data_IF_009569994732
#
_entry.id   IF_009569994732
#
_cell.length_a   1.000
_cell.length_b   1.000
_cell.length_c   1.000
_cell.angle_alpha   90.00
_cell.angle_beta   90.00
_cell.angle_gamma   90.00
#
_symmetry.space_group_name_H-M   'P 1'
#
loop_
_entity.id
_entity.type
_entity.pdbx_description
1 polymer ?
#
# COMPACT_ATOMS: atom_id res chain seq x y z
N UNK A 1 -17.32 -9.94 6.53
CA UNK A 1 -17.96 -9.24 7.06
C UNK A 1 -18.09 -7.93 6.41
N UNK A 2 -19.43 -7.72 5.77
CA UNK A 2 -20.24 -6.26 5.07
C UNK A 2 -19.06 -5.44 4.38
N UNK A 3 -18.94 -4.83 3.45
CA UNK A 3 -18.61 -3.63 2.49
C UNK A 3 -19.48 -2.93 3.34
N UNK A 4 -18.97 -1.26 3.32
CA UNK A 4 -19.70 -0.66 3.61
C UNK A 4 -18.67 1.28 3.27
N UNK A 5 -18.75 1.30 2.14
CA UNK A 5 -19.37 2.98 1.98
C UNK A 5 -18.77 3.30 0.62
N UNK A 6 -19.96 3.62 -0.24
CA UNK A 6 -20.18 4.15 -1.87
C UNK A 6 -19.58 5.38 -1.73
N UNK A 7 -18.53 6.15 -1.94
CA UNK A 7 -17.94 7.20 -1.89
C UNK A 7 -16.25 6.63 -2.00
N UNK A 8 -15.94 7.92 -1.72
CA UNK A 8 -14.16 8.17 -2.28
C UNK A 8 -13.44 7.29 -1.62
N UNK A 9 -13.71 6.34 -0.54
CA UNK A 9 -13.25 5.50 0.54
C UNK A 9 -13.41 4.28 0.07
N UNK A 10 -13.56 3.80 -1.46
CA UNK A 10 -13.64 2.03 -0.51
C UNK A 10 -12.57 1.36 -0.72
N UNK A 11 -12.53 0.81 0.87
CA UNK A 11 -11.63 0.33 1.54
C UNK A 11 -12.15 -1.13 1.64
N UNK A 12 -10.90 -2.01 1.10
CA UNK A 12 -10.99 -3.25 1.08
C UNK A 12 -10.35 -3.57 2.67
N UNK A 13 -11.26 -4.08 3.44
CA UNK A 13 -11.05 -4.12 5.13
C UNK A 13 -10.51 -6.05 5.22
N UNK A 14 -10.74 -6.27 4.55
CA UNK A 14 -10.68 -8.17 4.23
C UNK A 14 -9.44 -9.07 4.82
N UNK A 15 -8.11 -7.69 4.12
CA UNK A 15 -6.91 -8.41 4.20
C UNK A 15 -6.12 -7.42 4.78
N UNK A 16 -5.72 -8.06 6.00
CA UNK A 16 -4.69 -7.64 6.94
C UNK A 16 -3.67 -6.83 6.71
N UNK A 17 -2.84 -7.73 5.58
CA UNK A 17 -1.86 -6.91 4.89
C UNK A 17 -1.64 -5.33 4.65
N UNK A 18 -2.98 -4.67 4.17
CA UNK A 18 -3.24 -3.21 4.14
C UNK A 18 -3.64 -2.61 4.98
N UNK A 19 -3.01 -3.47 6.22
CA UNK A 19 -2.97 -2.46 7.48
C UNK A 19 -1.65 -1.95 7.84
N UNK A 20 -1.12 -0.67 7.96
CA UNK A 20 0.01 -0.14 8.66
C UNK A 20 -0.40 0.63 10.37
N UNK A 21 0.89 0.81 10.61
CA UNK A 21 0.40 1.14 12.13
C UNK A 21 0.01 0.13 13.04
N UNK A 22 0.75 -0.90 13.71
CA UNK A 22 -0.21 -1.89 14.55
C UNK A 22 -1.35 -2.67 14.24
N UNK A 23 -1.76 -2.98 12.43
CA UNK A 23 -2.78 -2.96 11.41
C UNK A 23 -4.27 -2.47 12.04
N UNK A 24 -4.06 -0.73 11.99
CA UNK A 24 -5.60 -0.23 12.58
C UNK A 24 -5.53 1.05 11.58
N UNK A 25 -4.16 1.71 10.75
CA UNK A 25 -4.36 2.49 9.86
C UNK A 25 -4.80 1.59 8.46
N UNK A 26 -5.71 2.13 7.37
CA UNK A 26 -5.45 1.39 6.45
C UNK A 26 -4.57 2.41 5.06
N UNK A 27 -3.60 1.43 4.11
CA UNK A 27 -2.94 2.00 3.62
C UNK A 27 -3.30 2.94 2.74
N UNK A 28 -4.39 3.21 1.83
CA UNK A 28 -5.07 4.20 1.59
C UNK A 28 -5.16 5.48 2.44
N UNK A 29 -5.45 5.29 3.55
CA UNK A 29 -6.11 6.27 4.21
C UNK A 29 -4.52 7.08 5.38
N UNK A 30 -3.16 6.32 5.22
CA UNK A 30 -1.91 6.64 5.32
C UNK A 30 -1.26 7.28 4.03
N UNK A 31 -1.72 6.72 2.73
CA UNK A 31 -1.19 7.41 1.81
C UNK A 31 -1.63 8.74 1.52
N UNK A 32 -3.18 9.14 1.92
CA UNK A 32 -3.84 10.43 1.73
C UNK A 32 -2.93 11.65 3.30
N UNK A 33 -2.99 10.70 4.29
CA UNK A 33 -2.07 11.82 5.11
C UNK A 33 -0.43 11.79 4.92
N UNK A 34 0.02 10.95 4.35
CA UNK A 34 1.49 11.58 3.85
C UNK A 34 1.17 12.50 2.31
N UNK A 35 0.45 12.47 1.68
CA UNK A 35 -0.03 13.78 0.28
C UNK A 35 -0.23 14.60 1.31
N UNK A 36 -1.21 15.04 2.22
CA UNK A 36 -1.17 16.01 2.90
C UNK A 36 -0.05 16.67 3.98
N UNK A 37 0.72 15.80 4.15
CA UNK A 37 2.05 16.32 5.23
C UNK A 37 3.09 16.51 4.29
N UNK A 38 3.04 16.16 2.99
CA UNK A 38 4.26 16.03 2.02
C UNK A 38 3.92 17.48 1.07
N UNK A 39 2.56 17.84 1.02
CA UNK A 39 1.77 19.00 0.01
C UNK A 39 2.00 20.10 1.15
N UNK A 40 1.87 19.63 2.51
CA UNK A 40 2.42 20.52 3.19
C UNK A 40 3.48 21.69 3.42
N UNK A 41 4.51 20.63 3.72
CA UNK A 41 5.80 21.06 3.75
C UNK A 41 6.32 21.23 2.79
N UNK A 42 5.65 20.94 1.06
CA UNK A 42 6.50 21.86 -0.06
C UNK A 42 6.16 23.52 -0.41
N UNK A 43 4.36 23.25 0.26
CA UNK A 43 4.16 24.34 0.16
C UNK A 43 5.33 25.85 1.36
N UNK A 44 5.27 24.97 2.81
CA UNK A 44 6.17 25.80 3.36
C UNK A 44 7.44 26.50 3.08
N UNK A 45 8.43 25.65 2.32
CA UNK A 45 9.75 25.32 1.52
C UNK A 45 9.10 26.44 0.19
N UNK A 46 8.06 26.08 -0.74
CA UNK A 46 8.03 27.63 -1.57
C UNK A 46 7.92 28.81 -1.01
N UNK A 47 7.12 28.68 -0.02
CA UNK A 47 6.55 30.16 0.89
C UNK A 47 7.91 30.82 1.39
N UNK A 48 9.17 29.91 2.10
CA UNK A 48 10.33 30.52 2.61
C UNK A 48 10.50 30.81 1.66
N UNK A 49 11.07 30.44 0.42
CA UNK A 49 11.37 30.40 -1.12
C UNK A 49 11.54 31.96 -1.46
N UNK A 50 10.05 32.32 -1.29
CA UNK A 50 9.46 33.15 -2.11
C UNK A 50 9.65 34.61 -1.05
N UNK A 51 9.41 34.62 -0.19
CA UNK A 51 9.10 35.69 1.08
C UNK A 51 9.85 35.50 2.13
N UNK A 52 11.03 34.91 2.30
CA UNK A 52 12.02 34.82 3.17
C UNK A 52 13.39 34.91 2.45
N UNK A 53 13.91 34.10 1.80
CA UNK A 53 15.04 34.55 1.20
C UNK A 53 14.49 35.27 0.05
N UNK A 54 15.60 36.50 -0.19
CA UNK A 54 15.32 37.63 -1.33
C UNK A 54 15.99 36.56 -1.84
N UNK A 55 15.23 36.47 -3.00
CA UNK A 55 15.46 35.57 -4.38
C UNK A 55 16.91 35.91 -4.75
N UNK A 56 17.89 35.49 -4.78
CA UNK A 56 19.45 36.19 -5.03
C UNK A 56 20.80 35.32 -4.37
N UNK A 57 20.43 34.82 -3.04
CA UNK A 57 21.77 34.24 -2.42
C UNK A 57 21.88 32.55 -3.06
N UNK A 58 22.26 32.11 -3.75
CA UNK A 58 22.62 30.18 -3.15
C UNK A 58 21.36 30.13 -3.46
N UNK A 59 20.77 29.58 -4.71
CA UNK A 59 19.63 28.69 -4.59
C UNK A 59 21.08 27.67 -5.29
N UNK A 60 21.15 26.47 -4.44
CA UNK A 60 21.87 25.20 -5.01
C UNK A 60 21.12 24.58 -6.04
N UNK A 61 21.72 24.75 -7.25
CA UNK A 61 20.68 23.89 -8.58
C UNK A 61 20.08 22.52 -8.33
N UNK A 62 21.29 21.77 -7.18
CA UNK A 62 20.77 20.58 -6.89
C UNK A 62 19.49 20.38 -5.94
N UNK A 63 19.04 21.29 -4.43
CA UNK A 63 18.19 21.15 -4.40
C UNK A 63 16.79 21.77 -5.08
N UNK A 64 17.21 22.73 -6.03
CA UNK A 64 15.55 22.98 -6.76
C UNK A 64 15.34 22.59 -7.37
N UNK A 65 16.44 20.89 -8.11
CA UNK A 65 16.29 19.40 -9.02
C UNK A 65 14.67 18.75 -7.66
N UNK A 66 15.84 18.47 -6.91
CA UNK A 66 14.90 17.94 -5.76
C UNK A 66 13.40 17.95 -5.29
N UNK A 67 13.81 19.47 -5.28
CA UNK A 67 12.15 19.94 -4.63
C UNK A 67 11.05 20.21 -5.72
N UNK A 68 11.51 19.76 -7.48
CA UNK A 68 10.83 20.09 -8.26
C UNK A 68 10.25 18.43 -8.54
N UNK A 69 10.97 17.56 -8.24
CA UNK A 69 11.03 15.84 -8.52
C UNK A 69 9.73 15.60 -7.22
N UNK A 70 10.11 16.21 -6.35
CA UNK A 70 9.59 16.10 -5.07
C UNK A 70 7.90 16.25 -5.35
N UNK A 71 7.70 17.64 -5.94
CA UNK A 71 6.12 18.33 -6.63
C UNK A 71 6.30 17.37 -7.09
N UNK A 72 6.40 16.68 -8.04
CA UNK A 72 6.03 16.05 -9.30
C UNK A 72 5.54 14.63 -8.81
N UNK A 73 6.04 13.96 -7.61
CA UNK A 73 6.05 13.00 -6.87
C UNK A 73 4.82 13.25 -5.82
N UNK A 74 4.40 14.29 -5.36
CA UNK A 74 3.16 14.60 -5.13
C UNK A 74 2.01 15.00 -5.78
N UNK A 75 2.34 15.48 -7.00
CA UNK A 75 1.07 15.43 -8.09
C UNK A 75 1.12 14.25 -8.73
N UNK A 76 1.81 12.92 -8.85
CA UNK A 76 1.54 11.56 -9.16
C UNK A 76 1.24 11.08 -7.96
N UNK A 77 1.17 11.20 -6.92
CA UNK A 77 0.78 10.76 -5.71
C UNK A 77 -1.04 10.94 -6.03
N UNK A 78 -1.61 12.04 -5.87
CA UNK A 78 -2.86 12.48 -5.59
C UNK A 78 -3.40 11.74 -7.25
N UNK A 79 -2.76 11.90 -8.13
CA UNK A 79 -3.57 11.36 -9.05
C UNK A 79 -3.99 9.61 -9.20
N UNK A 80 -2.55 9.04 -8.20
CA UNK A 80 -2.84 7.83 -8.18
C UNK A 80 -3.66 7.33 -6.98
N UNK A 81 -4.13 8.63 -6.38
CA UNK A 81 -4.99 8.40 -4.90
C UNK A 81 -6.82 8.12 -5.56
N UNK A 82 -6.87 9.20 -6.70
CA UNK A 82 -8.05 8.95 -7.41
C UNK A 82 -8.53 8.11 -8.26
N UNK A 83 -7.37 8.01 -9.12
CA UNK A 83 -7.33 6.69 -10.87
C UNK A 83 -6.99 5.38 -10.18
N UNK A 84 -6.39 5.57 -8.44
CA UNK A 84 -6.08 3.82 -7.99
C UNK A 84 -5.12 3.13 -8.84
N UNK A 85 -4.36 4.16 -9.98
CA UNK A 85 -3.57 3.45 -10.90
C UNK A 85 -2.10 2.96 -10.40
N UNK A 86 -1.55 1.76 -9.99
CA UNK A 86 -0.07 1.66 -9.20
C UNK A 86 1.04 2.31 -10.15
N UNK A 87 1.19 2.27 -11.52
CA UNK A 87 1.86 2.95 -11.89
C UNK A 87 2.46 4.46 -11.59
N UNK A 88 1.64 5.11 -10.86
CA UNK A 88 1.59 6.50 -10.70
C UNK A 88 1.93 6.79 -9.27
N UNK A 89 2.76 5.54 -8.46
CA UNK A 89 3.19 5.95 -7.18
C UNK A 89 4.73 5.50 -7.32
N UNK A 90 5.13 4.92 -8.72
CA UNK A 90 6.14 4.92 -8.93
C UNK A 90 7.27 5.59 -8.53
N UNK A 91 6.80 7.30 -8.82
CA UNK A 91 7.78 8.16 -8.95
C UNK A 91 8.28 8.56 -7.41
N UNK A 92 6.69 8.62 -6.58
CA UNK A 92 7.34 8.53 -5.60
C UNK A 92 8.23 7.49 -4.51
N UNK A 93 7.66 6.41 -4.97
CA UNK A 93 8.51 4.96 -4.22
C UNK A 93 10.09 5.49 -4.89
N UNK A 94 10.66 5.66 -5.99
CA UNK A 94 11.79 5.75 -6.24
C UNK A 94 12.35 7.34 -5.65
N UNK A 95 11.90 8.43 -5.58
CA UNK A 95 12.27 9.40 -4.42
C UNK A 95 12.37 8.69 -3.01
N UNK A 96 11.60 8.30 -2.93
CA UNK A 96 11.62 8.03 -0.94
C UNK A 96 12.95 6.23 -1.07
N UNK A 97 13.19 5.85 -1.83
CA UNK A 97 14.40 4.93 -1.78
C UNK A 97 15.48 5.99 -1.82
N UNK A 98 15.86 6.76 -2.47
CA UNK A 98 16.49 7.78 -2.60
C UNK A 98 16.95 8.70 -1.07
N UNK A 99 15.87 8.95 -0.78
CA UNK A 99 16.12 9.77 0.52
C UNK A 99 16.09 8.99 1.71
N UNK A 100 15.26 7.79 1.64
CA UNK A 100 15.48 6.71 2.98
C UNK A 100 17.35 6.30 2.69
N UNK A 101 17.57 6.14 1.78
CA UNK A 101 19.25 5.64 1.46
C UNK A 101 19.82 6.61 2.05
N UNK A 102 20.11 7.48 1.78
CA UNK A 102 20.93 8.92 1.60
C UNK A 102 20.78 8.91 3.22
N UNK A 103 19.25 9.27 3.96
CA UNK A 103 19.69 9.34 5.48
C UNK A 103 19.89 8.34 6.62
N UNK A 104 20.19 7.21 5.75
CA UNK A 104 20.89 5.80 6.55
C UNK A 104 22.21 5.94 6.04
N UNK A 105 22.78 6.20 5.10
CA UNK A 105 24.01 6.72 5.06
C UNK A 105 24.22 7.92 6.40
N UNK A 106 23.55 8.99 6.60
CA UNK A 106 23.90 10.06 7.29
C UNK A 106 23.79 9.35 9.04
N UNK A 107 23.08 8.68 9.29
CA UNK A 107 22.74 7.54 10.48
C UNK A 107 24.01 6.94 11.04
N UNK A 108 24.37 6.25 9.63
CA UNK A 108 25.91 5.54 9.62
C UNK A 108 27.57 6.13 9.94
N UNK A 109 27.45 7.41 9.78
CA UNK A 109 28.70 8.57 9.85
C UNK A 109 28.24 8.49 11.25
N UNK A 110 26.92 9.32 12.09
CA UNK A 110 26.67 9.37 13.23
C UNK A 110 26.93 8.41 14.14
N UNK A 111 26.87 7.29 13.87
CA UNK A 111 26.99 5.99 14.90
C UNK A 111 28.79 5.61 14.73
N UNK A 112 29.19 5.96 13.64
CA UNK A 112 30.90 5.79 13.64
C UNK A 112 31.22 7.09 14.82
N UNK A 113 30.69 8.09 14.75
CA UNK A 113 31.26 9.23 15.91
C UNK A 113 30.72 9.27 17.28
N UNK A 114 29.45 8.32 17.36
CA UNK A 114 29.14 7.93 18.44
C UNK A 114 30.37 6.94 19.24
N UNK A 115 30.69 5.99 18.47
CA UNK A 115 31.57 4.97 18.48
C UNK A 115 33.17 5.66 18.73
N UNK A 116 33.90 6.53 18.33
CA UNK A 116 34.72 7.03 18.03
C UNK A 116 34.41 8.85 17.68
N UNK A 117 34.15 9.39 19.27
CA UNK A 117 34.17 10.61 19.56
C UNK A 117 35.26 11.54 18.84
N UNK A 118 36.63 10.91 19.11
CA UNK A 118 37.78 12.03 18.92
C UNK A 118 37.73 11.61 16.93
N UNK A 119 37.35 11.13 16.64
CA UNK A 119 37.52 10.57 15.11
C UNK A 119 37.81 12.50 14.45
N UNK A 120 38.25 12.55 13.27
CA UNK A 120 37.95 13.93 12.55
C UNK A 120 36.55 13.95 11.80
N UNK A 121 36.39 12.92 11.51
CA UNK A 121 34.77 12.89 11.33
C UNK A 121 33.99 13.96 12.45
N UNK A 122 34.11 13.73 13.91
CA UNK A 122 33.24 13.95 14.75
C UNK A 122 33.68 15.78 14.90
N UNK A 123 34.77 16.07 14.66
CA UNK A 123 35.23 17.37 14.45
C UNK A 123 34.76 18.00 13.76
N UNK A 124 34.92 17.37 12.53
CA UNK A 124 34.25 18.07 10.64
C UNK A 124 32.62 18.42 10.82
N UNK A 125 31.72 17.40 11.48
CA UNK A 125 30.47 17.24 11.42
C UNK A 125 29.53 17.66 12.27
N UNK A 126 30.08 17.55 13.40
CA UNK A 126 29.58 18.10 14.71
C UNK A 126 30.09 19.42 15.39
N UNK A 127 31.36 19.75 14.56
CA UNK A 127 31.90 20.65 15.01
C UNK A 127 32.20 21.25 16.28
N UNK A 128 32.64 20.53 16.92
CA UNK A 128 33.55 19.80 17.97
C UNK A 128 34.44 20.55 18.69
N UNK A 129 34.65 22.03 19.38
CA UNK A 129 36.17 22.44 19.71
C UNK A 129 36.66 21.06 20.73
N UNK A 130 37.81 21.76 20.58
CA UNK A 130 38.93 20.41 21.45
C UNK A 130 38.57 20.68 22.90
N UNK A 131 38.18 21.38 23.30
CA UNK A 131 37.86 21.97 24.86
C UNK A 131 36.97 21.41 25.37
N UNK A 132 36.13 20.56 24.21
CA UNK A 132 34.72 20.13 24.65
C UNK A 132 34.54 18.60 25.78
N UNK A 133 34.14 19.11 26.70
CA UNK A 133 34.36 17.85 27.98
C UNK A 133 33.53 16.79 27.40
N UNK A 134 34.17 15.51 27.30
CA UNK A 134 33.50 14.24 26.75
C UNK A 134 32.21 13.54 27.06
N UNK A 135 31.66 13.93 28.11
CA UNK A 135 29.82 14.13 28.26
C UNK A 135 29.22 14.45 28.02
N UNK A 136 29.49 15.74 27.64
CA UNK A 136 28.72 16.90 26.57
C UNK A 136 28.76 16.18 25.23
N UNK A 137 30.00 15.97 24.57
CA UNK A 137 30.28 15.51 23.23
C UNK A 137 29.52 14.38 22.90
N UNK A 138 29.51 13.43 23.88
CA UNK A 138 28.70 12.22 23.74
C UNK A 138 26.62 12.39 23.91
N UNK A 139 26.71 13.67 24.56
CA UNK A 139 24.84 13.70 24.91
C UNK A 139 24.32 13.97 23.23
N UNK A 140 25.74 15.19 22.96
CA UNK A 140 25.53 16.23 21.56
C UNK A 140 25.18 14.77 20.80
N UNK A 141 25.89 13.90 20.30
CA UNK A 141 26.08 13.08 19.51
C UNK A 141 24.90 12.04 19.43
N UNK A 142 24.54 11.57 21.12
CA UNK A 142 23.27 10.59 21.22
C UNK A 142 21.92 10.88 20.79
N UNK A 143 21.92 12.59 21.09
CA UNK A 143 20.88 13.46 20.76
C UNK A 143 20.83 13.35 19.58
N UNK A 144 21.77 14.18 18.48
CA UNK A 144 21.70 14.21 16.91
C UNK A 144 21.53 12.27 16.08
N UNK A 145 21.75 11.46 16.93
CA UNK A 145 21.56 10.00 16.61
C UNK A 145 20.21 9.75 16.81
N UNK A 146 19.61 10.02 17.91
CA UNK A 146 18.06 10.37 18.29
C UNK A 146 17.04 10.75 17.49
N UNK A 147 17.33 11.82 16.71
CA UNK A 147 16.88 12.70 15.38
C UNK A 147 16.56 11.79 14.52
N UNK A 148 17.69 12.09 13.48
CA UNK A 148 18.13 11.30 12.64
C UNK A 148 17.47 9.73 12.57
N UNK A 149 17.40 9.13 13.61
CA UNK A 149 16.90 7.46 13.74
C UNK A 149 15.53 7.82 13.71
N UNK A 150 15.17 8.95 14.61
CA UNK A 150 13.46 9.03 14.07
C UNK A 150 13.26 9.51 12.94
N UNK A 151 13.52 10.53 12.74
CA UNK A 151 12.76 10.66 10.79
C UNK A 151 13.60 9.76 10.12
N UNK A 152 14.38 9.00 9.85
CA UNK A 152 14.81 7.62 9.20
C UNK A 152 13.91 6.77 9.44
N UNK A 153 13.09 6.38 10.59
CA UNK A 153 12.00 5.62 10.90
C UNK A 153 11.02 6.59 10.14
N UNK A 154 10.65 7.44 10.38
CA UNK A 154 9.17 7.89 9.74
C UNK A 154 9.37 7.99 8.19
N UNK A 155 10.64 8.07 7.77
CA UNK A 155 10.91 8.56 6.08
C UNK A 155 10.82 6.81 5.85
N UNK A 156 11.52 5.88 6.49
CA UNK A 156 11.27 4.78 6.23
C UNK A 156 9.52 4.10 6.59
N UNK A 157 9.03 4.32 6.96
CA UNK A 157 7.80 4.13 7.27
C UNK A 157 6.90 4.80 6.07
N UNK A 158 7.19 6.04 5.44
CA UNK A 158 6.62 6.67 4.35
C UNK A 158 6.94 5.35 3.26
N UNK A 159 8.07 5.23 3.04
CA UNK A 159 8.34 4.07 1.83
C UNK A 159 7.69 3.27 2.28
N UNK A 160 7.23 2.27 3.13
CA UNK A 160 6.63 0.88 3.27
C UNK A 160 5.44 0.94 2.80
N UNK A 161 4.67 2.03 3.22
CA UNK A 161 3.01 2.83 3.14
C UNK A 161 2.98 2.44 1.69
N UNK A 162 3.68 3.66 1.03
CA UNK A 162 3.66 3.70 -0.93
C UNK A 162 4.24 2.38 -1.60
N UNK A 163 4.71 1.87 -1.07
CA UNK A 163 5.06 0.07 -1.58
C UNK A 163 3.68 -0.65 -1.45
N UNK A 164 3.49 -0.58 -0.15
CA UNK A 164 2.32 -1.44 0.52
C UNK A 164 0.90 -1.20 -0.33
N UNK A 165 0.55 0.46 -0.74
CA UNK A 165 -0.32 1.13 -1.82
C UNK A 165 -0.33 0.50 -3.21
N UNK A 166 1.04 0.45 -3.61
CA UNK A 166 1.53 0.28 -4.92
C UNK A 166 1.01 -1.52 -5.25
N UNK A 167 1.05 -2.34 -3.86
CA UNK A 167 0.67 -3.60 -4.42
C UNK A 167 -0.59 -3.68 -3.98
N UNK A 168 -1.59 -2.75 -3.35
CA UNK A 168 -3.07 -2.75 -3.17
C UNK A 168 -3.35 -2.52 -4.33
N UNK A 169 -3.27 -1.32 -4.76
CA UNK A 169 -3.66 -0.96 -6.41
C UNK A 169 -3.62 -1.47 -7.44
N UNK A 170 -2.74 -2.74 -7.26
CA UNK A 170 -2.18 -3.46 -8.19
C UNK A 170 -3.34 -5.37 -8.05
N UNK A 171 -3.41 -5.21 -6.98
CA UNK A 171 -4.02 -6.47 -6.18
C UNK A 171 -5.64 -5.67 -6.80
N UNK A 172 -5.98 -4.70 -6.58
CA UNK A 172 -7.22 -4.04 -6.83
C UNK A 172 -7.44 -4.53 -8.45
N UNK A 173 -6.37 -3.84 -9.21
CA UNK A 173 -6.25 -3.32 -10.73
C UNK A 173 -6.77 -4.87 -11.17
N UNK A 174 -5.82 -5.74 -10.81
CA UNK A 174 -6.07 -7.07 -11.19
C UNK A 174 -7.48 -8.02 -10.86
N UNK A 175 -7.91 -7.73 -9.78
CA UNK A 175 -9.23 -8.33 -9.57
C UNK A 175 -10.73 -7.66 -10.64
N UNK A 176 -10.35 -6.86 -10.72
CA UNK A 176 -11.54 -6.00 -11.84
C UNK A 176 -10.64 -6.30 -13.54
N UNK A 177 -9.95 -6.54 -13.46
CA UNK A 177 -9.68 -6.97 -14.70
C UNK A 177 -9.83 -8.22 -14.95
N UNK A 178 -10.13 -9.55 -14.20
CA UNK A 178 -10.72 -10.58 -13.46
C UNK A 178 -11.95 -10.47 -14.04
N UNK A 179 -12.78 -9.75 -13.08
CA UNK A 179 -14.40 -9.71 -13.40
C UNK A 179 -14.54 -9.26 -14.61
N UNK A 180 -13.57 -8.09 -15.09
CA UNK A 180 -14.47 -7.79 -16.57
C UNK A 180 -13.96 -9.12 -17.40
N UNK A 181 -12.97 -9.21 -17.78
CA UNK A 181 -12.91 -11.18 -18.62
C UNK A 181 -13.74 -11.83 -18.00
N UNK A 182 -14.48 -12.24 -17.04
CA UNK A 182 -15.50 -12.74 -16.60
C UNK A 182 -16.94 -12.45 -17.36
N UNK A 183 -16.97 -11.34 -16.88
CA UNK A 183 -18.19 -11.14 -17.72
C UNK A 183 -18.31 -10.85 -19.28
N UNK A 184 -16.65 -10.98 -19.75
CA UNK A 184 -16.85 -10.97 -21.86
C UNK A 184 -16.60 -12.41 -22.00
N UNK A 185 -16.32 -13.30 -21.17
CA UNK A 185 -16.49 -14.63 -21.60
C UNK A 185 -17.75 -15.50 -20.90
N UNK A 186 -18.72 -14.82 -20.56
CA UNK A 186 -19.96 -14.87 -20.29
C UNK A 186 -20.72 -15.38 -21.70
N UNK A 187 -20.82 -16.52 -22.29
CA UNK A 187 -21.36 -16.75 -23.56
C UNK A 187 -23.03 -15.39 -23.20
N UNK A 188 -23.53 -15.05 -24.51
CA UNK A 188 -24.58 -14.30 -24.53
C UNK A 188 -25.63 -15.10 -23.52
N UNK A 189 -26.17 -14.92 -22.17
CA UNK A 189 -27.38 -15.23 -21.77
C UNK A 189 -28.80 -14.90 -22.57
N UNK A 190 -29.08 -16.23 -23.40
CA UNK A 190 -30.44 -15.83 -24.61
C UNK A 190 -31.36 -15.24 -23.65
N UNK A 191 -31.52 -13.72 -23.39
CA UNK A 191 -32.77 -13.30 -22.49
C UNK A 191 -34.30 -14.27 -23.31
N UNK A 192 -34.49 -14.72 -22.50
CA UNK A 192 -35.84 -15.82 -23.27
C UNK A 192 -36.80 -13.97 -23.74
N UNK A 193 -36.85 -14.88 -25.20
CA UNK A 193 -38.16 -13.60 -26.09
C UNK A 193 -39.33 -13.74 -24.90
N UNK A 194 -40.09 -13.10 -24.29
CA UNK A 194 -41.27 -13.30 -23.46
C UNK A 194 -42.38 -13.56 -25.33
N UNK A 195 -42.59 -14.42 -25.58
CA UNK A 195 -43.58 -14.79 -26.37
C UNK A 195 -44.61 -15.56 -25.69
N UNK A 196 -45.92 -14.59 -25.83
CA UNK A 196 -47.08 -15.62 -25.10
C UNK A 196 -47.19 -17.32 -25.14
N UNK A 197 -47.64 -17.53 -24.42
CA UNK A 197 -48.47 -18.74 -24.30
C UNK A 197 -47.75 -19.91 -25.07
N UNK A 198 -47.72 -21.25 -24.37
CA UNK A 198 -48.23 -22.42 -24.45
C UNK A 198 -47.13 -23.13 -23.10
N UNK A 199 -48.39 -23.47 -22.58
CA UNK A 199 -48.67 -24.81 -21.93
C UNK A 199 -46.68 -25.69 -21.09
N UNK A 200 -47.07 -26.27 -19.98
CA UNK A 200 -45.87 -26.84 -19.33
C UNK A 200 -45.61 -27.96 -19.94
N UNK A 201 -44.65 -28.34 -21.08
CA UNK A 201 -43.67 -29.17 -21.44
C UNK A 201 -42.88 -29.82 -19.99
N UNK A 202 -42.96 -31.07 -19.79
CA UNK A 202 -41.81 -31.69 -18.99
C UNK A 202 -40.69 -31.33 -19.36
N UNK A 203 -39.50 -31.64 -18.31
CA UNK A 203 -37.98 -31.43 -18.83
C UNK A 203 -37.77 -32.51 -19.96
N UNK A 204 -37.19 -31.63 -20.85
CA UNK A 204 -36.27 -32.71 -21.37
C UNK A 204 -35.00 -32.63 -20.65
N UNK A 205 -34.54 -33.48 -19.62
CA UNK A 205 -33.55 -34.27 -19.07
C UNK A 205 -32.93 -34.87 -20.19
N UNK A 206 -31.61 -33.97 -19.99
CA UNK A 206 -30.15 -35.16 -21.13
C UNK A 206 -30.47 -36.78 -20.33
N UNK A 207 -30.55 -37.49 -20.81
CA UNK A 207 -30.75 -39.10 -19.98
C UNK A 207 -29.09 -39.11 -19.51
N UNK A 208 -28.82 -39.01 -18.47
CA UNK A 208 -27.23 -39.22 -18.13
C UNK A 208 -27.63 -40.93 -18.27
N UNK A 209 -26.62 -41.85 -19.22
CA UNK A 209 -26.88 -43.59 -19.34
C UNK A 209 -26.73 -44.19 -17.77
N UNK A 210 -25.61 -43.54 -17.10
CA UNK A 210 -25.18 -43.84 -15.39
C UNK A 210 -26.46 -43.65 -14.04
N UNK A 211 -27.76 -43.24 -14.50
CA UNK A 211 -28.37 -43.14 -13.35
C UNK A 211 -30.32 -43.63 -14.25
N UNK A 212 -30.00 -45.17 -14.46
CA UNK A 212 -31.50 -45.29 -14.12
C UNK A 212 -32.02 -45.32 -13.16
N UNK A 213 -33.40 -44.37 -12.71
CA UNK A 213 -33.89 -43.58 -12.23
C UNK A 213 -35.17 -45.42 -12.49
N UNK A 214 -34.92 -46.23 -11.63
CA UNK A 214 -36.44 -46.76 -11.30
C UNK A 214 -37.13 -46.21 -10.54
N UNK A 215 -38.42 -45.41 -11.16
CA UNK A 215 -39.61 -45.42 -10.76
C UNK A 215 -40.19 -46.25 -9.98
N UNK A 216 -40.01 -46.49 -8.81
CA UNK A 216 -40.98 -47.68 -7.53
C UNK A 216 -40.55 -46.61 -6.38
N UNK A 217 -41.93 -46.34 -5.65
CA UNK A 217 -42.25 -46.56 -4.49
C UNK A 217 -42.04 -44.75 -3.18
N UNK A 218 -42.76 -43.84 -3.67
CA UNK A 218 -43.71 -43.21 -2.29
C UNK A 218 -42.97 -43.64 -1.03
N UNK A 219 -42.62 -43.52 -0.21
CA UNK A 219 -42.21 -43.07 1.25
C UNK A 219 -41.89 -41.45 1.34
N UNK A 220 -42.60 -40.81 1.89
CA UNK A 220 -42.80 -40.03 3.36
C UNK A 220 -41.21 -39.37 3.53
N UNK A 221 -40.97 -38.11 4.10
CA UNK A 221 -40.36 -37.35 4.80
C UNK A 221 -39.30 -37.90 5.88
N UNK A 222 -38.21 -37.23 5.72
CA UNK A 222 -37.54 -36.82 7.07
C UNK A 222 -36.02 -36.54 6.57
N UNK A 223 -35.88 -35.68 6.83
CA UNK A 223 -34.39 -34.54 7.19
C UNK A 223 -32.83 -35.17 7.11
N UNK A 224 -31.97 -34.39 6.78
CA UNK A 224 -30.67 -34.84 7.02
C UNK A 224 -29.74 -35.82 6.63
N UNK A 225 -28.94 -35.34 4.90
CA UNK A 225 -27.85 -35.25 4.49
C UNK A 225 -26.86 -34.32 5.72
N UNK A 226 -25.30 -34.84 6.22
CA UNK A 226 -24.13 -34.13 5.81
C UNK A 226 -23.38 -34.46 7.07
N UNK A 227 -23.23 -35.63 7.69
CA UNK A 227 -22.21 -35.28 8.26
C UNK A 227 -21.86 -37.24 7.78
N UNK A 228 -20.97 -37.59 7.22
CA UNK A 228 -19.59 -38.31 7.28
C UNK A 228 -18.85 -39.17 6.84
N UNK A 229 -17.65 -38.92 6.46
CA UNK A 229 -16.57 -39.18 5.99
C UNK A 229 -16.22 -41.02 5.52
N UNK A 230 -16.24 -40.97 4.27
CA UNK A 230 -16.02 -42.59 4.14
C UNK A 230 -14.21 -42.43 4.11
N UNK A 231 -13.79 -43.35 4.90
CA UNK A 231 -12.73 -44.16 5.11
C UNK A 231 -12.60 -45.24 3.76
N UNK A 232 -11.46 -45.15 3.20
CA UNK A 232 -11.15 -46.27 2.26
C UNK A 232 -10.77 -47.47 2.88
N UNK A 233 -11.46 -48.51 2.23
CA UNK A 233 -10.91 -49.84 2.60
C UNK A 233 -9.67 -50.58 2.32
N UNK A 234 -9.19 -50.89 3.37
CA UNK A 234 -8.24 -51.82 3.68
C UNK A 234 -8.14 -53.17 3.00
N UNK A 235 -6.96 -53.22 2.25
CA UNK A 235 -6.73 -54.45 1.47
C UNK A 235 -6.26 -55.36 2.31
N UNK A 236 -6.78 -56.62 2.95
CA UNK A 236 -6.64 -57.90 2.79
C UNK A 236 -6.98 -59.06 1.99
#
# INVERSE_FOLDING_TARGET
>A
MAITRSGLFTLETSNPRFFTCCARLHVKVALALIIVFLGFIELTEWYLYIFVDRAGESTDAGQAILSMWQLVSIICMIIAFFTEKEDLLIPFILFMIFVVTSIAFWVMQILVIVIFPYSERATYLLGFKDDTDFILREKIALTVLSVFATITTITGWFLHVGLSCYVYFQSRNREVKVMNSAREARPPMVAPMSSEQQAPKPADNFPNPNFSISDDEDVDEDEDKVFEQKVGPSMV
#
